data_IF_219084320471
#
_entry.id   IF_219084320471
#
_cell.length_a   1.000
_cell.length_b   1.000
_cell.length_c   1.000
_cell.angle_alpha   90.00
_cell.angle_beta   90.00
_cell.angle_gamma   90.00
#
_symmetry.space_group_name_H-M   'P 1'
#
loop_
_entity.id
_entity.type
_entity.pdbx_description
1 polymer ?
#
# COMPACT_ATOMS: atom_id res chain seq x y z
N UNK A 1 -14.94 -17.04 39.04
CA UNK A 1 -13.68 -16.76 38.28
C UNK A 1 -14.06 -16.39 36.60
N UNK A 2 -13.98 -15.55 36.53
CA UNK A 2 -14.45 -14.67 35.27
C UNK A 2 -13.42 -15.30 34.13
N UNK A 3 -13.20 -16.04 32.95
CA UNK A 3 -12.75 -16.41 32.11
C UNK A 3 -11.95 -15.07 31.05
N UNK A 4 -10.64 -14.62 31.05
CA UNK A 4 -10.48 -13.43 30.65
C UNK A 4 -10.61 -13.91 29.09
N UNK A 5 -11.36 -13.59 28.59
CA UNK A 5 -11.17 -13.87 26.69
C UNK A 5 -10.24 -12.59 26.19
N UNK A 6 -9.31 -13.45 25.76
CA UNK A 6 -7.91 -12.56 25.49
C UNK A 6 -8.82 -11.91 23.93
N UNK A 7 -9.07 -11.20 23.93
CA UNK A 7 -9.85 -10.11 22.55
C UNK A 7 -8.32 -10.13 21.00
N UNK A 8 -8.67 -10.86 19.98
CA UNK A 8 -7.70 -10.94 18.89
C UNK A 8 -7.68 -10.00 18.33
N UNK A 9 -6.44 -9.25 18.24
CA UNK A 9 -6.52 -8.29 16.80
C UNK A 9 -5.92 -8.77 15.63
N UNK A 10 -6.85 -8.65 14.86
CA UNK A 10 -6.57 -8.55 13.24
C UNK A 10 -6.57 -7.61 12.34
N UNK A 11 -5.25 -7.93 11.48
CA UNK A 11 -5.36 -6.85 10.43
C UNK A 11 -5.38 -7.50 8.97
N UNK A 12 -5.97 -6.79 8.26
CA UNK A 12 -6.08 -7.29 7.07
C UNK A 12 -5.31 -6.63 6.03
N UNK A 13 -4.80 -7.10 4.97
CA UNK A 13 -3.88 -6.65 4.40
C UNK A 13 -4.23 -6.79 2.61
N UNK A 14 -4.63 -6.18 1.80
CA UNK A 14 -4.62 -6.46 0.01
C UNK A 14 -3.84 -5.56 -0.73
N UNK A 15 -3.05 -5.70 -1.25
CA UNK A 15 -2.46 -5.50 -2.75
C UNK A 15 -2.89 -5.78 -3.89
N UNK A 16 -3.02 -4.92 -4.66
CA UNK A 16 -3.40 -4.93 -6.01
C UNK A 16 -2.15 -4.32 -6.76
N UNK A 17 -2.30 -5.22 -7.97
CA UNK A 17 -0.94 -4.65 -9.16
C UNK A 17 -2.01 -4.21 -10.60
N UNK A 18 -1.80 -2.97 -10.90
CA UNK A 18 -2.77 -2.04 -12.19
C UNK A 18 -1.53 -1.92 -13.25
N UNK A 19 -2.03 -2.53 -14.50
CA UNK A 19 -1.36 -1.94 -15.76
C UNK A 19 -2.33 -1.04 -16.18
N UNK A 20 -1.43 0.76 -16.34
CA UNK A 20 -2.33 1.50 -17.17
C UNK A 20 -1.47 1.59 -18.26
N UNK A 21 -2.38 1.41 -19.75
CA UNK A 21 -1.75 1.74 -20.66
C UNK A 21 -1.50 3.13 -20.93
N UNK A 22 -0.67 3.30 -21.76
CA UNK A 22 0.53 4.71 -22.50
C UNK A 22 -0.88 5.74 -22.57
N UNK A 23 -0.36 6.65 -22.15
CA UNK A 23 -1.25 7.90 -22.46
C UNK A 23 -2.56 8.27 -21.38
N UNK A 24 -2.59 7.18 -20.16
CA UNK A 24 -3.79 7.03 -19.76
C UNK A 24 -4.02 8.22 -18.51
N UNK A 25 -5.40 9.14 -18.37
CA UNK A 25 -5.76 10.18 -18.10
C UNK A 25 -5.20 10.31 -16.67
N UNK A 26 -4.52 9.22 -16.13
CA UNK A 26 -4.36 9.24 -14.15
C UNK A 26 -2.81 9.74 -14.28
N UNK A 27 -2.23 9.04 -15.18
CA UNK A 27 -0.64 8.84 -15.28
C UNK A 27 0.47 10.08 -15.98
N UNK A 28 -0.85 10.05 -17.66
CA UNK A 28 -0.17 10.96 -18.76
C UNK A 28 1.19 10.38 -19.07
N UNK A 29 1.69 9.25 -19.16
CA UNK A 29 2.94 9.16 -19.55
C UNK A 29 3.15 8.05 -20.83
N UNK A 30 4.07 8.08 -21.77
CA UNK A 30 4.25 7.85 -23.01
C UNK A 30 3.99 6.01 -22.59
N UNK A 31 4.34 5.41 -21.78
CA UNK A 31 4.70 4.58 -21.33
C UNK A 31 3.30 3.61 -20.86
N UNK A 32 2.92 2.55 -20.69
CA UNK A 32 2.26 2.06 -20.04
C UNK A 32 3.07 1.71 -18.29
N UNK A 33 2.16 2.41 -17.08
CA UNK A 33 2.38 2.52 -16.03
C UNK A 33 2.09 1.18 -14.88
N UNK A 34 3.05 0.68 -14.42
CA UNK A 34 2.72 -0.10 -13.56
C UNK A 34 2.15 0.43 -11.95
N UNK A 35 1.20 0.23 -11.05
CA UNK A 35 0.76 0.93 -10.30
C UNK A 35 0.37 -0.14 -9.05
N UNK A 36 0.90 -0.06 -7.56
CA UNK A 36 0.40 -0.93 -6.79
C UNK A 36 -0.06 -0.16 -5.81
N UNK A 37 -1.03 -0.54 -5.20
CA UNK A 37 -2.12 -0.11 -4.04
C UNK A 37 -2.02 -0.92 -2.99
N UNK A 38 -1.05 -0.48 -1.63
CA UNK A 38 -1.11 -1.45 -0.60
C UNK A 38 -2.50 -1.16 0.75
N UNK A 39 -3.48 -1.87 0.56
CA UNK A 39 -4.38 -1.39 1.52
C UNK A 39 -4.40 -2.34 2.84
N UNK A 40 -4.21 -1.29 3.99
CA UNK A 40 -3.88 -2.39 5.57
C UNK A 40 -5.10 -1.69 6.04
N UNK A 41 -5.94 -2.77 6.07
CA UNK A 41 -7.18 -2.54 7.07
C UNK A 41 -7.03 -2.60 8.51
N UNK A 42 -6.80 -1.66 9.58
CA UNK A 42 -6.61 -1.92 11.15
C UNK A 42 -8.08 -1.38 11.50
N UNK A 43 -7.97 -2.05 12.56
CA UNK A 43 -9.03 -1.57 13.87
C UNK A 43 -9.09 0.04 14.36
N UNK A 44 -8.01 1.33 13.92
CA UNK A 44 -7.94 1.68 13.72
C UNK A 44 -8.18 2.81 13.01
N UNK A 45 -8.25 2.23 11.49
CA UNK A 45 -8.49 2.40 10.09
C UNK A 45 -8.15 2.37 9.03
N UNK A 46 -8.21 2.32 7.84
CA UNK A 46 -7.78 2.01 6.75
C UNK A 46 -6.40 3.24 6.22
N UNK A 47 -5.21 2.40 5.93
CA UNK A 47 -3.93 2.91 5.29
C UNK A 47 -4.02 2.58 3.97
N UNK A 48 -3.94 3.46 2.98
CA UNK A 48 -3.06 3.19 1.46
C UNK A 48 -1.87 3.83 1.00
N UNK A 49 -1.46 2.88 0.99
CA UNK A 49 0.38 3.53 0.66
C UNK A 49 0.64 2.54 -1.48
N UNK A 50 0.82 3.51 -1.81
CA UNK A 50 1.43 3.54 -3.60
C UNK A 50 2.68 3.33 -3.64
N UNK A 51 2.60 2.43 -4.66
CA UNK A 51 4.22 2.69 -5.64
C UNK A 51 3.85 2.80 -7.12
N UNK A 52 4.65 2.85 -7.87
CA UNK A 52 4.54 3.22 -9.44
C UNK A 52 5.77 3.23 -9.83
N UNK A 53 5.98 2.78 -11.02
CA UNK A 53 7.07 2.76 -12.06
C UNK A 53 7.31 3.76 -12.77
N UNK A 54 6.08 4.49 -13.08
CA UNK A 54 5.94 5.79 -13.78
C UNK A 54 6.32 5.67 -15.32
N UNK A 55 6.00 4.41 -15.74
CA UNK A 55 6.11 4.27 -17.24
C UNK A 55 7.77 3.65 -17.48
N UNK A 56 8.69 3.31 -16.22
CA UNK A 56 10.03 2.85 -16.17
C UNK A 56 9.68 1.13 -16.15
N UNK A 57 9.38 0.24 -16.88
CA UNK A 57 9.62 -0.92 -16.75
C UNK A 57 10.32 -1.41 -15.91
N UNK A 58 10.04 -2.29 -15.07
CA UNK A 58 10.79 -3.10 -13.44
C UNK A 58 11.44 -1.92 -12.82
N UNK A 59 11.39 -0.29 -12.98
CA UNK A 59 11.88 0.46 -11.82
C UNK A 59 11.16 1.20 -11.36
N UNK A 60 10.08 0.45 -9.93
CA UNK A 60 9.39 1.05 -9.48
C UNK A 60 10.31 2.16 -8.22
N UNK A 61 8.98 3.14 -7.78
CA UNK A 61 9.51 4.04 -7.40
C UNK A 61 9.66 3.65 -5.43
N UNK A 62 9.60 4.06 -4.40
CA UNK A 62 9.84 4.14 -3.07
C UNK A 62 8.29 3.84 -2.44
N UNK A 63 7.64 3.39 -2.08
CA UNK A 63 6.20 3.25 -1.22
C UNK A 63 6.36 4.42 -0.84
N UNK A 64 4.71 5.07 -1.36
CA UNK A 64 4.71 6.77 -1.01
C UNK A 64 3.47 6.59 -0.22
N UNK A 65 2.82 6.88 1.11
CA UNK A 65 1.52 7.05 1.90
C UNK A 65 0.93 7.50 0.87
N UNK A 66 -0.76 7.20 0.52
CA UNK A 66 -1.64 7.83 -0.17
C UNK A 66 -2.69 8.23 0.96
N UNK A 67 -3.20 7.59 1.98
CA UNK A 67 -4.11 7.86 3.01
C UNK A 67 -3.59 7.24 3.84
N UNK A 68 -3.37 8.18 5.62
CA UNK A 68 -3.08 7.57 6.95
C UNK A 68 -3.94 8.47 7.89
N UNK A 69 -5.10 7.62 8.46
CA UNK A 69 -5.79 8.23 9.35
C UNK A 69 -4.98 9.01 10.53
N UNK A 70 -5.69 9.94 11.20
CA UNK A 70 -4.69 10.83 12.46
C UNK A 70 -4.31 9.99 13.53
N UNK A 71 -5.06 8.73 13.53
CA UNK A 71 -4.18 7.73 14.67
C UNK A 71 -3.79 7.28 14.65
N UNK A 72 -3.34 6.79 13.17
CA UNK A 72 -1.85 5.87 12.18
C UNK A 72 -0.73 6.78 11.89
N UNK A 73 -0.59 7.80 12.12
CA UNK A 73 0.02 8.80 11.42
C UNK A 73 1.54 8.30 12.27
N UNK A 74 1.69 8.07 13.69
CA UNK A 74 3.02 7.69 14.24
C UNK A 74 3.57 6.91 14.04
N UNK A 75 2.63 6.03 12.80
CA UNK A 75 2.89 4.32 12.61
C UNK A 75 3.20 4.23 10.79
N UNK A 76 3.51 5.99 9.94
CA UNK A 76 3.42 6.05 9.06
C UNK A 76 4.74 5.29 8.20
N UNK A 77 6.06 5.33 8.92
CA UNK A 77 7.11 4.55 8.81
C UNK A 77 6.87 3.34 8.23
N UNK A 78 6.94 2.95 9.44
CA UNK A 78 6.17 1.57 9.35
C UNK A 78 5.36 0.70 8.98
N UNK A 79 4.46 2.02 8.14
CA UNK A 79 3.52 1.22 7.13
C UNK A 79 4.30 0.89 5.93
N UNK A 80 4.80 2.12 5.65
CA UNK A 80 5.73 2.23 4.43
C UNK A 80 6.75 1.47 3.83
N UNK A 81 6.99 0.72 5.29
CA UNK A 81 8.21 -0.05 5.30
C UNK A 81 7.59 -1.99 5.20
N UNK A 82 6.77 -1.85 5.71
CA UNK A 82 5.89 -2.94 5.76
C UNK A 82 5.31 -2.93 4.03
N UNK A 83 4.53 -2.21 3.16
CA UNK A 83 4.12 -1.99 2.08
C UNK A 83 5.10 -2.18 1.12
N UNK A 84 6.65 -1.65 1.74
CA UNK A 84 8.36 -1.80 0.94
C UNK A 84 8.64 -3.60 0.63
N UNK A 85 7.91 -4.05 1.63
CA UNK A 85 8.25 -5.46 2.02
C UNK A 85 7.77 -6.46 1.36
N UNK A 86 6.07 -5.86 1.00
CA UNK A 86 5.16 -6.65 0.46
C UNK A 86 5.50 -6.35 -1.09
N UNK A 87 5.95 -5.60 -1.33
CA UNK A 87 6.09 -5.29 -2.85
C UNK A 87 7.05 -6.07 -3.18
N UNK A 88 8.73 -6.30 -2.63
CA UNK A 88 9.56 -7.44 -2.92
C UNK A 88 9.37 -8.86 -2.90
N UNK A 89 7.98 -9.17 -2.48
CA UNK A 89 7.12 -10.65 -2.60
C UNK A 89 6.33 -10.56 -4.05
N UNK A 90 6.34 -9.46 -4.52
CA UNK A 90 5.72 -9.82 -5.69
C UNK A 90 6.69 -10.12 -7.49
N UNK A 91 8.11 -9.77 -6.85
CA UNK A 91 9.43 -9.44 -7.93
C UNK A 91 9.63 -10.54 -8.10
#
# INVERSE_FOLDING_TARGET
>A
MTASQSASKELQIRVIEEIFPAHHARHGTPHPVCQRVFTFQLPQGTVEVEQTDYGHPGRFNPCHPKRVPPALQPKTAQLVAAASSLAALLD
#
